data_IF_820873667676
#
_entry.id   IF_820873667676
#
_cell.length_a   1.000
_cell.length_b   1.000
_cell.length_c   1.000
_cell.angle_alpha   90.00
_cell.angle_beta   90.00
_cell.angle_gamma   90.00
#
_symmetry.space_group_name_H-M   'P 1'
#
loop_
_entity.id
_entity.type
_entity.pdbx_description
1 polymer ?
#
# COMPACT_ATOMS: atom_id res chain seq x y z
N UNK A 1 2.99 -10.59 12.25
CA UNK A 1 2.64 -9.52 12.92
C UNK A 1 2.24 -8.24 12.07
N UNK A 2 2.02 -7.03 11.95
CA UNK A 2 1.77 -5.94 11.28
C UNK A 2 2.28 -4.78 12.40
N UNK A 3 3.03 -3.56 11.79
CA UNK A 3 3.55 -2.25 12.57
C UNK A 3 2.76 -1.38 11.70
N UNK A 4 2.82 -0.42 12.08
CA UNK A 4 2.46 1.11 11.41
C UNK A 4 3.71 1.88 10.97
N UNK A 5 3.87 2.50 10.23
CA UNK A 5 5.27 2.93 9.77
C UNK A 5 5.10 4.29 9.56
N UNK A 6 6.15 5.05 9.77
CA UNK A 6 6.34 6.36 9.52
C UNK A 6 4.84 7.52 9.18
N UNK A 7 5.21 6.62 7.31
CA UNK A 7 3.67 7.31 6.55
C UNK A 7 2.62 6.63 6.42
N UNK A 8 2.04 6.41 7.77
CA UNK A 8 1.15 5.65 7.72
C UNK A 8 0.82 4.17 7.12
N UNK A 9 1.68 3.48 6.36
CA UNK A 9 1.09 2.40 6.20
C UNK A 9 1.86 0.96 7.24
N UNK A 10 1.13 0.49 7.13
CA UNK A 10 1.10 -1.70 7.93
C UNK A 10 1.98 -2.00 7.04
N UNK A 11 3.32 -2.57 7.78
CA UNK A 11 4.49 -3.90 7.23
C UNK A 11 4.42 -4.49 7.93
N UNK A 12 4.54 -6.18 7.55
CA UNK A 12 4.66 -6.84 8.36
C UNK A 12 6.16 -7.28 9.39
N UNK A 13 5.90 -8.05 10.63
CA UNK A 13 7.63 -7.51 11.35
C UNK A 13 8.19 -9.00 10.76
N UNK A 14 8.72 -9.10 9.17
CA UNK A 14 10.03 -9.46 9.10
C UNK A 14 10.59 -8.77 8.14
N UNK A 15 11.53 -9.20 7.38
CA UNK A 15 12.87 -8.66 7.07
C UNK A 15 13.34 -9.42 5.56
N UNK A 16 12.37 -10.27 5.00
CA UNK A 16 12.48 -11.57 4.52
C UNK A 16 11.53 -10.38 3.29
N UNK A 17 12.18 -10.95 2.11
CA UNK A 17 10.85 -10.18 0.57
C UNK A 17 9.71 -11.15 1.30
N UNK A 18 8.76 -10.93 0.74
CA UNK A 18 7.25 -11.09 0.54
C UNK A 18 6.97 -11.55 -0.72
N UNK A 19 6.54 -12.90 -1.54
CA UNK A 19 5.43 -13.02 -2.18
C UNK A 19 4.17 -12.05 -2.83
N UNK A 20 4.27 -11.62 -3.33
CA UNK A 20 2.43 -10.72 -3.38
C UNK A 20 1.90 -10.82 -5.06
N UNK A 21 0.58 -11.46 -4.42
CA UNK A 21 -0.15 -11.88 -5.48
C UNK A 21 -1.03 -11.64 -5.85
N UNK A 22 -1.65 -10.32 -6.84
CA UNK A 22 -2.84 -9.77 -7.16
C UNK A 22 -3.55 -9.99 -8.21
N UNK A 23 -4.92 -10.59 -7.87
CA UNK A 23 -5.43 -11.02 -8.59
C UNK A 23 -6.36 -10.14 -9.41
N UNK A 24 -6.70 -8.97 -9.32
CA UNK A 24 -7.34 -8.19 -9.69
C UNK A 24 -6.49 -7.73 -11.19
N UNK A 25 -5.22 -7.77 -11.48
CA UNK A 25 -4.20 -6.83 -11.95
C UNK A 25 -3.24 -8.03 -12.53
N UNK A 26 -3.50 -9.05 -12.27
CA UNK A 26 -2.30 -10.23 -12.52
C UNK A 26 -0.94 -9.82 -11.89
N UNK A 27 -1.02 -9.04 -11.25
CA UNK A 27 0.30 -8.60 -10.68
C UNK A 27 1.26 -10.24 -10.02
N UNK A 28 2.39 -9.80 -9.66
CA UNK A 28 3.08 -11.29 -9.16
C UNK A 28 4.56 -11.50 -8.99
N UNK A 29 4.87 -11.01 -7.56
CA UNK A 29 5.91 -10.26 -7.51
C UNK A 29 6.51 -10.50 -5.94
N UNK A 30 8.14 -10.66 -6.00
CA UNK A 30 8.57 -10.13 -4.70
C UNK A 30 9.43 -9.49 -4.41
N UNK A 31 8.68 -8.74 -3.40
CA UNK A 31 9.25 -7.03 -2.51
C UNK A 31 9.69 -7.26 -1.01
N UNK A 32 10.22 -6.05 -0.58
CA UNK A 32 10.35 -6.11 0.76
C UNK A 32 9.22 -5.93 1.30
N UNK A 33 9.05 -6.26 3.12
CA UNK A 33 7.84 -6.29 3.51
C UNK A 33 7.45 -5.10 3.20
N UNK A 34 7.93 -4.30 3.71
CA UNK A 34 7.71 -2.07 3.41
C UNK A 34 7.05 -2.14 2.06
N UNK A 35 7.60 -2.44 1.25
CA UNK A 35 7.10 -2.43 0.29
C UNK A 35 5.52 -3.03 -0.08
N UNK A 36 5.53 -4.46 0.34
CA UNK A 36 4.35 -5.18 0.50
C UNK A 36 3.24 -4.52 1.31
N UNK A 37 3.69 -3.85 2.30
CA UNK A 37 2.78 -3.14 3.55
C UNK A 37 2.28 -2.00 2.84
N UNK A 38 3.41 -1.47 2.47
CA UNK A 38 2.74 -0.05 1.37
C UNK A 38 1.45 -0.52 0.45
N UNK A 39 1.92 -1.44 -0.16
CA UNK A 39 0.41 -1.70 -1.13
C UNK A 39 -0.59 -2.36 -0.64
N UNK A 40 -0.36 -3.37 0.47
CA UNK A 40 -1.83 -3.61 1.10
C UNK A 40 -2.32 -2.56 1.60
N UNK A 41 -1.82 -1.35 2.20
CA UNK A 41 -2.50 -0.35 2.64
C UNK A 41 -3.30 0.84 1.92
N UNK A 42 -2.41 0.55 0.66
CA UNK A 42 -3.57 1.91 -0.85
C UNK A 42 -4.54 0.79 -0.86
N UNK A 43 -4.63 -0.70 -1.03
CA UNK A 43 -5.67 -1.26 -1.63
C UNK A 43 -6.57 -1.29 -0.21
N UNK A 44 -6.40 -1.15 1.02
CA UNK A 44 -6.99 -1.24 2.47
C UNK A 44 -7.87 0.05 1.83
N UNK A 45 -7.07 1.40 2.00
CA UNK A 45 -7.36 2.85 2.00
C UNK A 45 -8.67 2.86 0.54
N UNK A 46 -8.17 2.48 -0.55
CA UNK A 46 -8.91 3.02 -1.70
C UNK A 46 -10.28 2.01 -1.58
N UNK A 47 -10.62 1.01 -0.91
CA UNK A 47 -11.64 0.15 -0.49
C UNK A 47 -12.31 0.68 0.51
N UNK A 48 -11.72 1.31 1.31
CA UNK A 48 -12.68 1.61 2.65
C UNK A 48 -13.29 3.36 2.06
N UNK A 49 -12.38 3.76 1.42
CA UNK A 49 -12.59 5.33 0.48
C UNK A 49 -14.23 5.09 -0.19
N UNK A 50 -14.32 3.89 -0.66
CA UNK A 50 -15.54 4.12 -1.77
C UNK A 50 -16.97 3.33 -0.89
N UNK A 51 -16.55 2.56 0.58
CA UNK A 51 -17.67 2.75 1.48
C UNK A 51 -17.80 4.10 2.48
N UNK A 52 -16.92 5.01 2.56
CA UNK A 52 -16.74 5.93 3.12
C UNK A 52 -17.90 6.76 2.76
N UNK A 53 -18.32 7.79 3.67
CA UNK A 53 -18.95 9.61 2.73
C UNK A 53 -18.43 10.84 3.82
N UNK A 54 -18.31 11.53 2.98
CA UNK A 54 -18.33 12.97 3.61
C UNK A 54 -17.02 13.07 4.50
N UNK A 55 -16.43 13.61 5.67
CA UNK A 55 -14.94 13.76 6.05
C UNK A 55 -14.35 12.83 6.02
N UNK A 56 -15.30 11.42 6.68
CA UNK A 56 -14.15 10.34 6.72
C UNK A 56 -13.72 9.84 5.05
N UNK A 57 -14.31 9.86 4.37
CA UNK A 57 -13.64 9.71 2.79
C UNK A 57 -12.69 10.45 2.40
N UNK A 58 -12.91 11.97 2.86
CA UNK A 58 -11.64 12.89 2.34
C UNK A 58 -10.81 12.93 3.28
N UNK A 59 -10.41 12.01 4.19
CA UNK A 59 -9.45 11.54 5.28
C UNK A 59 -8.85 10.43 4.61
N UNK A 60 -9.45 9.21 4.11
CA UNK A 60 -8.72 8.71 3.72
C UNK A 60 -8.35 8.43 2.33
N UNK A 61 -8.89 9.55 0.98
CA UNK A 61 -8.57 9.72 -0.27
C UNK A 61 -7.10 10.97 0.01
N UNK A 62 -7.33 11.41 1.22
CA UNK A 62 -5.71 12.14 1.68
C UNK A 62 -4.70 10.97 1.80
N UNK A 63 -4.84 10.41 2.67
CA UNK A 63 -4.10 9.45 3.30
C UNK A 63 -3.39 8.77 2.07
N UNK A 64 -4.50 8.07 1.36
CA UNK A 64 -4.11 7.58 0.18
C UNK A 64 -2.83 8.49 -0.90
N UNK A 65 -3.54 8.98 -1.41
CA UNK A 65 -2.70 10.41 -1.80
C UNK A 65 -1.46 10.67 -1.18
N UNK A 66 -1.35 10.96 -0.21
CA UNK A 66 0.23 11.06 0.30
C UNK A 66 1.20 10.01 0.38
N UNK A 67 0.54 8.49 1.14
CA UNK A 67 1.08 7.24 0.78
C UNK A 67 1.82 7.00 -0.88
N UNK A 68 0.69 7.12 -1.53
CA UNK A 68 1.23 6.96 -3.31
C UNK A 68 2.48 7.57 -3.47
N UNK A 69 2.85 9.37 -2.58
CA UNK A 69 3.60 10.70 -3.32
C UNK A 69 4.32 9.35 -2.58
N UNK A 70 4.55 9.01 -1.03
CA UNK A 70 5.59 8.80 -0.32
C UNK A 70 6.03 7.32 -1.60
N UNK A 71 5.34 6.62 -1.71
CA UNK A 71 5.91 5.12 -2.53
C UNK A 71 6.36 6.04 -4.40
N UNK A 72 6.14 7.06 -3.99
CA UNK A 72 6.39 7.11 -5.43
C UNK A 72 8.58 7.44 -5.51
N UNK A 73 8.78 7.88 -4.14
CA UNK A 73 10.10 7.42 -4.08
C UNK A 73 10.48 6.77 -3.30
N UNK A 74 10.04 5.58 -3.29
CA UNK A 74 10.97 4.36 -2.57
C UNK A 74 11.22 3.00 -3.34
N UNK A 75 12.63 2.73 -2.87
CA UNK A 75 13.64 2.34 -3.47
C UNK A 75 12.39 1.36 -4.57
N UNK A 76 11.39 0.53 -4.12
CA UNK A 76 10.69 -0.57 -4.91
C UNK A 76 9.69 0.13 -5.57
N UNK A 77 9.47 1.71 -6.24
CA UNK A 77 8.18 1.91 -6.51
C UNK A 77 7.78 1.68 -7.54
N UNK A 78 8.34 0.99 -8.67
CA UNK A 78 8.46 0.17 -9.59
C UNK A 78 7.51 -1.03 -9.67
N UNK A 79 7.62 -1.88 -8.56
CA UNK A 79 7.07 -2.99 -8.28
C UNK A 79 5.53 -2.62 -7.36
N UNK A 80 5.67 -1.23 -6.04
CA UNK A 80 4.65 -0.81 -6.13
C UNK A 80 3.39 -0.60 -6.57
N UNK A 81 4.34 0.28 -8.31
CA UNK A 81 3.04 0.82 -8.93
C UNK A 81 2.51 -0.16 -9.50
N UNK A 82 3.49 -1.10 -9.85
CA UNK A 82 2.77 -2.31 -10.91
C UNK A 82 1.97 -3.37 -9.95
N UNK A 83 1.66 -3.24 -8.73
CA UNK A 83 0.91 -4.00 -7.98
C UNK A 83 -0.25 -3.41 -8.13
N UNK A 84 -0.57 -2.08 -8.02
CA UNK A 84 -1.55 -1.53 -7.44
C UNK A 84 -2.24 -1.03 -8.77
N UNK A 85 -1.74 -0.67 -9.90
CA UNK A 85 -2.31 -0.69 -11.18
C UNK A 85 -2.99 -2.04 -12.09
#
# INVERSE_FOLDING_TARGET
SLGTQGAGFMAPSTDKPLALFVDGNGFHGAMSPQAAGIVVTLFTLSHLSFRAEGAPQELLVDHYHALREFASDHAEAGLIFAAID
#
